data_IF_113233145254
#
_entry.id   IF_113233145254
#
_cell.length_a   1.000
_cell.length_b   1.000
_cell.length_c   1.000
_cell.angle_alpha   90.00
_cell.angle_beta   90.00
_cell.angle_gamma   90.00
#
_symmetry.space_group_name_H-M   'P 1'
#
loop_
_entity.id
_entity.type
_entity.pdbx_description
1 polymer ?
#
# COMPACT_ATOMS: atom_id res chain seq x y z
N UNK A 1 -16.26 6.62 23.16
CA UNK A 1 -15.94 6.39 21.83
C UNK A 1 -16.99 5.52 20.74
N UNK A 2 -17.16 6.40 19.71
CA UNK A 2 -18.45 5.80 19.13
C UNK A 2 -18.35 4.30 18.43
N UNK A 3 -18.82 3.68 18.32
CA UNK A 3 -19.45 2.27 17.73
C UNK A 3 -18.89 2.30 16.52
N UNK A 4 -18.25 3.15 15.42
CA UNK A 4 -17.42 3.36 14.08
C UNK A 4 -16.07 2.49 14.62
N UNK A 5 -15.29 2.63 15.72
CA UNK A 5 -13.93 2.88 15.72
C UNK A 5 -14.00 1.31 16.70
N UNK A 6 -14.51 1.37 17.51
CA UNK A 6 -14.32 0.14 18.23
C UNK A 6 -15.68 -1.53 17.86
N UNK A 7 -15.81 -0.92 16.89
CA UNK A 7 -16.88 -1.91 16.56
C UNK A 7 -16.40 -2.51 14.59
N UNK A 8 -15.13 -1.75 14.93
CA UNK A 8 -14.35 -2.12 13.60
C UNK A 8 -14.19 -4.25 13.82
N UNK A 9 -14.66 -4.92 12.79
CA UNK A 9 -14.47 -6.42 12.70
C UNK A 9 -12.94 -6.58 12.88
N UNK A 10 -12.49 -7.95 13.90
CA UNK A 10 -11.16 -7.89 14.09
C UNK A 10 -10.49 -8.30 13.05
N UNK A 11 -11.37 -9.31 12.32
CA UNK A 11 -10.50 -9.63 11.01
C UNK A 11 -9.98 -8.91 9.82
N UNK A 12 -10.50 -7.80 10.42
CA UNK A 12 -9.98 -6.85 9.19
C UNK A 12 -8.81 -6.20 9.25
N UNK A 13 -8.37 -6.03 10.91
CA UNK A 13 -6.84 -5.81 11.42
C UNK A 13 -5.99 -6.99 11.52
N UNK A 14 -6.44 -8.36 11.20
CA UNK A 14 -5.69 -9.68 11.48
C UNK A 14 -4.30 -9.39 10.59
N UNK A 15 -3.03 -9.65 11.17
CA UNK A 15 -1.67 -9.49 9.90
C UNK A 15 -2.13 -10.46 8.79
N UNK A 16 -2.16 -10.66 7.77
CA UNK A 16 -2.31 -11.99 7.13
C UNK A 16 -0.67 -11.77 5.80
N UNK A 17 0.12 -13.09 5.79
CA UNK A 17 1.72 -13.05 4.82
C UNK A 17 0.88 -13.55 3.42
N UNK A 18 1.17 -13.09 2.13
CA UNK A 18 0.89 -13.15 1.17
C UNK A 18 2.39 -13.09 0.58
N UNK A 19 3.02 -14.37 -0.18
CA UNK A 19 4.03 -14.42 -1.13
C UNK A 19 3.53 -13.86 -2.38
N UNK A 20 4.37 -12.92 -3.16
CA UNK A 20 4.15 -11.91 -4.16
C UNK A 20 5.63 -12.55 -4.59
N UNK A 21 5.88 -12.26 -6.02
CA UNK A 21 7.25 -12.65 -7.26
C UNK A 21 7.37 -10.83 -7.84
N UNK A 22 8.59 -10.14 -7.06
CA UNK A 22 9.44 -9.19 -7.27
C UNK A 22 10.55 -9.36 -8.22
N UNK A 23 10.65 -8.86 -9.29
CA UNK A 23 11.45 -9.16 -9.97
C UNK A 23 12.37 -10.63 -10.28
N UNK A 24 11.91 -11.67 -10.00
CA UNK A 24 12.13 -13.24 -9.85
C UNK A 24 12.22 -13.83 -8.35
N UNK A 25 12.28 -12.35 -7.53
CA UNK A 25 12.20 -12.93 -5.48
C UNK A 25 11.32 -12.87 -5.10
N UNK A 26 11.06 -14.30 -4.56
CA UNK A 26 9.65 -14.60 -3.84
C UNK A 26 9.89 -13.28 -2.67
N UNK A 27 8.93 -12.57 -2.43
CA UNK A 27 8.93 -11.79 -1.36
C UNK A 27 7.67 -12.22 -0.28
N UNK A 28 7.67 -12.40 0.93
CA UNK A 28 6.60 -12.37 1.52
C UNK A 28 6.22 -11.00 2.13
N UNK A 29 5.37 -10.70 2.09
CA UNK A 29 4.71 -8.79 2.44
C UNK A 29 3.27 -9.19 3.49
N UNK A 30 3.31 -9.07 4.75
CA UNK A 30 2.61 -9.22 5.86
C UNK A 30 2.49 -7.43 5.93
N UNK A 31 0.47 -7.59 5.49
CA UNK A 31 0.08 -6.69 5.85
C UNK A 31 -1.57 -6.72 6.64
N UNK A 32 -2.74 -5.98 7.21
CA UNK A 32 -3.70 -6.27 7.45
C UNK A 32 -4.81 -7.31 6.93
N UNK A 33 -5.86 -7.67 6.92
CA UNK A 33 -6.79 -7.92 5.62
C UNK A 33 -7.19 -7.00 5.06
N UNK A 34 -7.47 -5.92 5.63
CA UNK A 34 -8.28 -4.87 5.01
C UNK A 34 -7.61 -4.58 3.87
N UNK A 35 -6.27 -4.11 4.20
CA UNK A 35 -5.16 -3.52 2.90
C UNK A 35 -5.51 -4.53 1.69
N UNK A 36 -5.18 -6.17 1.90
CA UNK A 36 -5.44 -6.82 1.13
C UNK A 36 -6.82 -6.64 -0.02
N UNK A 37 -7.58 -6.37 0.77
CA UNK A 37 -8.81 -6.57 -0.03
C UNK A 37 -9.03 -4.96 -0.56
N UNK A 38 -8.33 -4.18 0.03
CA UNK A 38 -8.14 -2.52 -1.25
C UNK A 38 -7.27 -3.27 -2.03
N UNK A 39 -6.37 -4.13 -1.89
CA UNK A 39 -5.35 -3.99 -3.05
C UNK A 39 -5.59 -5.31 -4.40
N UNK A 40 -6.51 -6.32 -3.74
CA UNK A 40 -7.60 -7.18 -5.02
C UNK A 40 -8.37 -6.03 -5.46
N UNK A 41 -9.16 -5.35 -4.97
CA UNK A 41 -9.99 -4.50 -5.58
C UNK A 41 -9.13 -3.58 -6.50
N UNK A 42 -8.32 -2.59 -5.90
CA UNK A 42 -7.24 -1.89 -7.16
C UNK A 42 -7.08 -2.46 -8.04
N UNK A 43 -6.07 -3.56 -7.64
CA UNK A 43 -5.68 -4.54 -9.34
C UNK A 43 -6.60 -4.83 -10.01
N UNK A 44 -8.17 -5.51 -9.72
CA UNK A 44 -8.90 -6.07 -10.41
C UNK A 44 -9.60 -5.05 -11.19
N UNK A 45 -9.75 -3.13 -10.70
CA UNK A 45 -10.42 -2.10 -11.79
C UNK A 45 -9.36 -2.08 -12.99
N UNK A 46 -7.96 -2.50 -12.35
CA UNK A 46 -6.87 -2.10 -13.69
C UNK A 46 -6.40 -3.02 -14.46
N UNK A 47 -7.40 -4.34 -14.13
CA UNK A 47 -6.75 -5.51 -15.40
C UNK A 47 -6.18 -6.54 -14.55
N UNK A 48 -5.63 -6.34 -13.65
CA UNK A 48 -4.15 -7.21 -13.00
C UNK A 48 -4.68 -8.14 -12.17
N UNK A 49 -3.80 -9.36 -11.65
CA UNK A 49 -3.60 -9.59 -10.55
C UNK A 49 -2.87 -8.83 -9.57
N UNK A 50 -3.22 -9.21 -7.88
CA UNK A 50 -2.53 -7.84 -6.46
C UNK A 50 -1.04 -8.34 -6.87
N UNK A 51 -0.56 -9.51 -7.25
CA UNK A 51 0.89 -9.46 -7.42
C UNK A 51 1.50 -8.87 -8.63
N UNK A 52 0.61 -8.87 -9.65
CA UNK A 52 1.34 -8.32 -10.90
C UNK A 52 1.56 -6.54 -10.60
N UNK A 53 -0.02 -6.08 -9.75
CA UNK A 53 -0.41 -4.89 -9.22
C UNK A 53 1.18 -4.51 -8.22
N UNK A 54 1.29 -5.44 -7.77
CA UNK A 54 2.36 -4.85 -6.38
C UNK A 54 3.45 -5.06 -7.17
N UNK A 55 4.08 -5.71 -8.03
CA UNK A 55 5.09 -5.69 -8.90
C UNK A 55 5.36 -4.79 -9.81
N UNK A 56 4.41 -4.78 -10.36
CA UNK A 56 4.58 -3.02 -11.36
C UNK A 56 4.58 -1.58 -10.19
N UNK A 57 4.07 -1.53 -9.16
CA UNK A 57 4.19 -0.68 -8.68
C UNK A 57 6.20 -0.93 -8.05
N UNK A 58 6.32 -1.34 -7.75
CA UNK A 58 8.12 -2.02 -7.17
C UNK A 58 8.76 -1.39 -8.09
N UNK A 59 8.21 -1.47 -8.83
CA UNK A 59 9.66 -1.68 -10.07
C UNK A 59 8.98 -0.15 -10.61
N UNK A 60 8.05 0.69 -10.74
CA UNK A 60 7.94 2.12 -11.09
C UNK A 60 8.67 2.62 -10.13
N UNK A 61 8.18 2.76 -8.75
CA UNK A 61 9.12 3.19 -7.60
C UNK A 61 9.92 3.31 -7.90
N UNK A 62 10.95 2.22 -7.72
CA UNK A 62 12.57 1.94 -8.26
C UNK A 62 13.35 2.77 -9.12
N UNK A 63 12.15 2.89 -10.07
CA UNK A 63 13.11 3.39 -11.21
C UNK A 63 12.94 4.91 -11.12
N UNK A 64 11.90 5.24 -10.28
CA UNK A 64 11.74 6.81 -10.02
C UNK A 64 12.85 7.54 -8.67
N UNK A 65 13.34 6.39 -7.93
CA UNK A 65 13.57 6.77 -6.18
C UNK A 65 14.40 6.44 -6.03
N UNK A 66 15.15 5.06 -7.19
CA UNK A 66 16.53 3.77 -6.72
C UNK A 66 16.34 2.69 -5.90
N UNK A 67 14.96 3.55 -4.76
CA UNK A 67 14.93 2.52 -3.55
C UNK A 67 13.64 2.57 -3.22
N UNK A 68 12.82 1.15 -2.28
CA UNK A 68 11.96 1.61 -1.33
C UNK A 68 12.08 0.47 -0.24
N UNK A 69 12.64 1.62 0.93
CA UNK A 69 12.95 1.36 2.22
C UNK A 69 11.98 0.53 2.99
N UNK A 70 10.84 1.03 2.57
CA UNK A 70 9.55 -0.20 3.27
C UNK A 70 8.38 -0.19 2.33
N UNK A 71 8.30 -1.02 1.46
CA UNK A 71 7.39 -1.96 0.69
C UNK A 71 6.18 -1.63 1.41
N UNK A 72 6.20 -2.68 2.55
CA UNK A 72 5.12 -2.56 2.95
C UNK A 72 4.12 -1.52 3.30
N UNK A 73 4.88 -0.14 3.95
CA UNK A 73 4.42 1.23 4.38
C UNK A 73 3.83 1.81 3.33
N UNK A 74 4.43 1.88 1.96
CA UNK A 74 4.48 1.96 0.44
C UNK A 74 2.70 2.10 0.34
N UNK A 75 2.64 -0.02 0.25
CA UNK A 75 1.20 -0.15 -0.57
C UNK A 75 -0.05 0.21 1.24
N UNK A 76 0.42 0.35 1.84
CA UNK A 76 -0.89 0.64 2.85
C UNK A 76 -1.09 2.28 2.42
N UNK A 77 0.15 3.51 2.36
CA UNK A 77 0.00 4.65 1.70
C UNK A 77 -0.75 4.08 0.29
N UNK A 78 -0.69 3.60 -0.45
CA UNK A 78 -1.66 3.31 -1.85
C UNK A 78 -2.72 3.38 -1.25
N UNK A 79 -3.24 2.12 -0.70
CA UNK A 79 -4.16 1.98 -0.31
C UNK A 79 -5.16 3.64 0.69
N UNK A 80 -4.60 3.95 1.53
CA UNK A 80 -5.49 5.22 1.52
C UNK A 80 -5.60 6.44 1.12
N UNK A 81 -4.64 6.59 -0.30
CA UNK A 81 -4.79 6.97 -1.56
C UNK A 81 -5.87 7.35 -2.53
N UNK A 82 -6.00 5.82 -2.56
CA UNK A 82 -6.99 5.32 -3.51
C UNK A 82 -8.45 5.46 -3.03
N UNK A 83 -8.23 5.43 -1.67
CA UNK A 83 -9.96 5.75 -0.87
C UNK A 83 -10.26 6.96 -0.44
N UNK A 84 -9.38 7.81 -0.52
CA UNK A 84 -9.23 9.22 -0.31
C UNK A 84 -9.65 10.16 -1.50
N UNK A 85 -9.25 9.26 -2.80
CA UNK A 85 -9.38 9.20 -4.07
C UNK A 85 -11.18 9.37 -4.62
N UNK A 86 -11.46 8.48 -4.24
CA UNK A 86 -12.66 8.28 -4.30
C UNK A 86 -13.57 8.32 -3.56
N UNK A 87 -13.41 8.91 -1.98
CA UNK A 87 -14.44 9.75 -1.71
C UNK A 87 -14.06 11.32 -1.91
N UNK A 88 -13.47 11.80 -3.03
CA UNK A 88 -13.53 13.15 -3.42
C UNK A 88 -12.51 14.05 -2.77
N UNK A 89 -11.69 13.25 -1.62
CA UNK A 89 -11.06 13.96 -1.01
C UNK A 89 -9.52 14.09 -1.71
N UNK A 90 -9.52 15.57 -0.92
CA UNK A 90 -7.64 15.86 -1.80
C UNK A 90 -6.60 15.63 -0.74
N UNK A 91 -5.67 14.51 -1.51
CA UNK A 91 -4.51 14.20 -1.20
C UNK A 91 -3.63 15.23 -0.89
N UNK A 92 -3.21 16.22 0.31
CA UNK A 92 -2.44 17.21 0.42
C UNK A 92 -1.43 16.61 0.87
N UNK A 93 0.01 16.65 0.13
CA UNK A 93 1.27 16.08 0.40
C UNK A 93 2.17 17.74 0.65
N UNK A 94 2.32 17.17 1.65
CA UNK A 94 3.32 18.34 1.82
C UNK A 94 4.60 18.81 1.40
N UNK A 95 4.70 19.36 0.39
CA UNK A 95 6.21 19.65 -0.36
C UNK A 95 7.34 19.38 0.32
N UNK A 96 7.48 19.89 1.50
CA UNK A 96 8.72 19.57 2.62
C UNK A 96 9.13 18.48 3.25
N UNK A 97 8.79 17.26 3.32
CA UNK A 97 9.01 16.13 4.37
C UNK A 97 10.14 14.92 2.93
N UNK A 98 10.46 15.62 1.61
CA UNK A 98 11.63 15.09 1.27
C UNK A 98 12.85 15.39 1.53
N UNK A 99 13.15 16.27 2.41
CA UNK A 99 14.28 16.85 2.84
C UNK A 99 15.59 16.51 3.60
N UNK A 100 14.77 15.83 4.14
CA UNK A 100 15.56 15.67 6.18
C UNK A 100 16.08 14.12 6.58
N UNK A 101 16.29 13.42 6.01
CA UNK A 101 16.91 12.02 5.74
C UNK A 101 18.40 12.05 4.87
N UNK A 102 19.14 13.08 4.65
CA UNK A 102 20.36 13.22 4.43
C UNK A 102 21.14 13.80 5.17
N UNK A 103 20.83 13.98 6.78
CA UNK A 103 22.37 14.04 7.72
C UNK A 103 21.59 13.40 8.83
N UNK A 104 22.19 12.60 9.05
CA UNK A 104 23.20 11.95 10.69
C UNK A 104 24.24 10.84 10.18
#
# INVERSE_FOLDING_TARGET
>A
MCQIYSGTDPELYQSVSRSIRINGVVTSLRLELRFWQILDEIAAGEGFTTPQFLGKIHDEVVAQRGDIPNFASLVRVICTVHLEKQAGLHVHVPKDAATSALHN
#
